data_IF_364900242969
#
_entry.id   IF_364900242969
#
_cell.length_a   1.000
_cell.length_b   1.000
_cell.length_c   1.000
_cell.angle_alpha   90.00
_cell.angle_beta   90.00
_cell.angle_gamma   90.00
#
_symmetry.space_group_name_H-M   'P 1'
#
loop_
_entity.id
_entity.type
_entity.pdbx_description
1 polymer ?
#
# COMPACT_ATOMS: atom_id res chain seq x y z
N UNK A 1 -1.84 26.35 -19.25
CA UNK A 1 -1.73 25.11 -19.45
C UNK A 1 -0.04 24.82 -19.46
N UNK A 2 0.86 25.37 -19.94
CA UNK A 2 2.30 24.72 -19.06
C UNK A 2 2.99 25.18 -18.52
N UNK A 3 2.37 26.14 -17.29
CA UNK A 3 2.86 25.93 -15.43
C UNK A 3 2.70 25.00 -14.77
N UNK A 4 1.29 24.71 -15.21
CA UNK A 4 0.87 23.11 -14.47
C UNK A 4 1.53 21.83 -14.65
N UNK A 5 2.15 21.48 -16.25
CA UNK A 5 2.85 20.75 -16.38
C UNK A 5 4.44 20.88 -15.68
N UNK A 6 4.83 22.14 -16.21
CA UNK A 6 6.23 22.03 -14.88
C UNK A 6 5.87 22.21 -13.54
N UNK A 7 5.07 22.65 -12.82
CA UNK A 7 4.69 22.43 -11.67
C UNK A 7 4.62 20.94 -11.08
N UNK A 8 3.42 20.13 -11.37
CA UNK A 8 3.69 18.76 -11.88
C UNK A 8 5.09 18.10 -11.74
N UNK A 9 5.45 18.21 -13.03
CA UNK A 9 7.00 17.44 -12.94
C UNK A 9 7.97 17.92 -11.51
N UNK A 10 8.00 19.34 -10.86
CA UNK A 10 8.82 19.46 -9.71
C UNK A 10 7.99 18.55 -8.65
N UNK A 11 6.48 18.32 -8.65
CA UNK A 11 5.90 17.91 -7.54
C UNK A 11 6.53 16.28 -7.70
N UNK A 12 6.74 15.69 -8.77
CA UNK A 12 6.58 14.11 -8.68
C UNK A 12 8.77 14.25 -8.66
N UNK A 13 9.43 15.14 -8.31
CA UNK A 13 10.79 14.98 -8.46
C UNK A 13 10.61 15.50 -7.39
N UNK A 14 10.14 16.19 -6.40
CA UNK A 14 10.25 16.07 -5.00
C UNK A 14 9.79 14.96 -4.24
N UNK A 15 8.69 14.45 -4.54
CA UNK A 15 8.19 13.13 -4.04
C UNK A 15 9.29 12.12 -4.34
N UNK A 16 9.50 11.65 -5.39
CA UNK A 16 11.20 10.74 -5.99
C UNK A 16 12.41 11.21 -4.59
N UNK A 17 12.64 11.94 -4.27
CA UNK A 17 13.36 13.05 -3.52
C UNK A 17 13.04 12.68 -1.91
N UNK A 18 11.74 12.82 -2.15
CA UNK A 18 11.28 12.50 -0.51
C UNK A 18 11.74 10.87 -0.47
N UNK A 19 11.22 9.78 -1.37
CA UNK A 19 11.02 8.06 -1.19
C UNK A 19 12.82 7.96 -1.34
N UNK A 20 13.60 8.68 -1.44
CA UNK A 20 14.97 8.23 -1.87
C UNK A 20 15.67 8.77 0.37
N UNK A 21 15.27 9.96 0.43
CA UNK A 21 15.62 9.81 1.71
C UNK A 21 14.62 9.33 3.11
N UNK A 22 13.88 8.34 2.71
CA UNK A 22 13.39 8.19 4.03
C UNK A 22 13.45 6.43 3.51
N UNK A 23 14.19 6.04 2.37
CA UNK A 23 14.81 4.54 2.25
C UNK A 23 16.25 4.80 3.45
N UNK A 24 16.51 5.69 3.25
CA UNK A 24 17.75 5.68 3.77
C UNK A 24 17.80 5.52 5.50
N UNK A 25 16.63 6.05 6.12
CA UNK A 25 16.01 6.17 7.68
C UNK A 25 16.01 4.40 7.83
N UNK A 26 16.20 4.03 8.82
CA UNK A 26 15.55 2.85 9.58
C UNK A 26 14.25 2.80 9.39
N UNK A 27 14.00 1.21 9.30
CA UNK A 27 12.52 1.19 9.17
C UNK A 27 11.50 1.22 10.07
N UNK A 28 10.47 1.74 9.60
CA UNK A 28 9.48 1.61 11.39
C UNK A 28 9.61 0.98 12.31
N UNK A 29 10.12 1.11 13.51
CA UNK A 29 9.87 -0.06 14.76
C UNK A 29 8.76 0.30 15.46
N UNK A 30 8.11 -1.06 15.16
CA UNK A 30 6.62 -1.22 16.11
C UNK A 30 7.22 -1.64 17.30
N UNK A 31 6.11 -1.09 18.48
CA UNK A 31 5.91 -1.50 19.94
C UNK A 31 5.68 -2.61 20.01
N UNK A 32 4.98 -3.48 19.17
CA UNK A 32 4.44 -4.56 19.51
C UNK A 32 5.36 -5.46 18.67
N UNK A 33 5.85 -7.02 19.02
CA UNK A 33 6.67 -7.57 18.54
C UNK A 33 6.31 -8.88 17.75
N UNK A 34 5.11 -9.53 17.97
CA UNK A 34 4.30 -10.31 17.50
C UNK A 34 2.72 -10.73 17.21
N UNK A 35 2.62 -11.27 16.13
CA UNK A 35 0.90 -11.75 15.75
C UNK A 35 -0.01 -10.66 14.96
N UNK A 36 -0.16 -10.82 14.45
CA UNK A 36 -1.45 -9.44 13.41
C UNK A 36 -2.55 -9.63 14.14
N UNK A 37 -3.00 -8.45 13.99
CA UNK A 37 -4.34 -7.70 14.03
C UNK A 37 -4.60 -6.25 13.36
N UNK A 38 -4.00 -5.96 12.68
CA UNK A 38 -4.41 -4.86 12.37
C UNK A 38 -3.37 -4.83 10.99
N UNK A 39 -4.61 -4.87 9.95
CA UNK A 39 -3.70 -5.07 8.25
C UNK A 39 -4.15 -3.90 7.50
N UNK A 40 -3.15 -3.21 6.53
CA UNK A 40 -3.53 -2.00 5.48
C UNK A 40 -3.79 -2.87 4.43
N UNK A 41 -4.30 -2.46 3.35
CA UNK A 41 -3.90 -3.25 2.30
C UNK A 41 -3.65 -1.67 1.35
N UNK A 42 -3.06 -1.39 0.59
CA UNK A 42 -2.68 -0.50 -0.93
C UNK A 42 -2.83 -1.13 -2.11
N UNK A 43 -3.67 -1.15 -2.98
CA UNK A 43 -4.13 -1.84 -4.10
C UNK A 43 -4.00 -1.30 -5.16
N UNK A 44 -3.64 -1.67 -6.27
CA UNK A 44 -3.33 -0.46 -7.56
C UNK A 44 -4.72 -1.08 -8.24
N UNK A 45 -5.81 -0.13 -7.90
CA UNK A 45 -7.18 -0.56 -8.79
C UNK A 45 -7.23 -0.30 -10.02
N UNK A 46 -6.10 -0.13 -10.79
CA UNK A 46 -6.21 -0.19 -12.49
C UNK A 46 -5.52 -1.32 -13.06
N UNK A 47 -5.26 -2.13 -12.14
CA UNK A 47 -4.56 -3.31 -12.66
C UNK A 47 -5.56 -4.65 -11.69
N UNK A 48 -5.78 -4.57 -10.47
CA UNK A 48 -6.83 -5.05 -9.80
C UNK A 48 -8.32 -4.78 -9.06
N UNK A 49 -9.20 -4.64 -9.57
CA UNK A 49 -10.90 -4.00 -9.20
C UNK A 49 -11.44 -4.88 -8.09
N UNK A 50 -10.57 -5.63 -7.48
CA UNK A 50 -11.98 -6.49 -6.75
C UNK A 50 -10.77 -6.69 -5.07
N UNK A 51 -10.81 -5.48 -5.02
CA UNK A 51 -10.38 -4.80 -3.74
C UNK A 51 -11.40 -5.31 -2.15
N UNK A 52 -12.27 -6.61 -2.72
CA UNK A 52 -13.24 -6.78 -1.20
C UNK A 52 -12.70 -7.96 -1.61
N UNK A 53 -12.06 -8.59 -2.28
CA UNK A 53 -11.34 -10.09 -1.82
C UNK A 53 -9.86 -9.63 -0.62
N UNK A 54 -9.88 -8.75 -0.65
CA UNK A 54 -8.87 -8.71 0.90
C UNK A 54 -9.21 -8.74 2.44
N UNK A 55 -10.45 -8.95 2.60
CA UNK A 55 -11.40 -9.39 3.45
C UNK A 55 -11.54 -10.60 3.60
N UNK A 56 -11.25 -11.51 3.05
CA UNK A 56 -10.53 -12.75 3.15
C UNK A 56 -9.79 -13.23 4.04
N UNK A 57 -8.92 -12.11 4.21
CA UNK A 57 -8.06 -11.91 5.28
C UNK A 57 -8.59 -11.92 6.62
N UNK A 58 -9.92 -11.59 6.89
CA UNK A 58 -10.41 -11.70 8.15
C UNK A 58 -10.34 -13.17 8.69
N UNK A 59 -10.80 -13.94 7.76
CA UNK A 59 -11.14 -15.16 8.05
C UNK A 59 -9.83 -16.02 7.93
N UNK A 60 -9.12 -15.75 7.40
CA UNK A 60 -7.77 -16.65 6.52
C UNK A 60 -6.75 -16.40 8.20
N UNK A 61 -6.88 -15.57 8.17
CA UNK A 61 -6.04 -14.80 9.95
C UNK A 61 -6.46 -14.72 11.02
N UNK A 62 -7.95 -15.11 11.55
CA UNK A 62 -8.60 -15.02 12.46
C UNK A 62 -9.14 -13.66 12.85
N UNK A 63 -8.69 -12.66 12.28
CA UNK A 63 -8.92 -11.37 12.67
C UNK A 63 -10.67 -10.79 13.16
N UNK A 64 -10.76 -9.54 14.17
CA UNK A 64 -11.28 -9.07 14.03
C UNK A 64 -12.11 -7.86 13.14
N UNK A 65 -13.50 -7.80 12.83
CA UNK A 65 -14.00 -7.71 11.53
C UNK A 65 -13.65 -6.22 11.03
N UNK A 66 -13.00 -5.21 11.93
CA UNK A 66 -12.65 -3.46 11.97
C UNK A 66 -11.21 -3.77 11.48
N UNK A 67 -10.37 -5.12 11.66
CA UNK A 67 -8.82 -5.40 11.58
C UNK A 67 -8.60 -5.16 9.99
N UNK A 68 -8.81 -4.84 8.61
CA UNK A 68 -7.92 -5.10 7.71
C UNK A 68 -9.06 -3.52 7.05
N UNK A 69 -8.44 -2.54 6.78
CA UNK A 69 -8.40 -1.33 6.04
C UNK A 69 -7.55 -0.95 4.66
N UNK A 70 -8.42 -1.07 3.79
CA UNK A 70 -7.78 -1.16 2.08
C UNK A 70 -8.13 0.24 1.67
N UNK A 71 -7.37 0.53 0.89
CA UNK A 71 -7.25 1.96 0.06
C UNK A 71 -6.91 1.40 -1.37
N UNK A 72 -7.36 1.89 -2.23
CA UNK A 72 -7.28 2.02 -3.59
C UNK A 72 -6.38 2.87 -4.71
N UNK A 73 -5.86 2.83 -5.26
CA UNK A 73 -5.09 3.72 -5.92
C UNK A 73 -5.58 3.19 -7.89
N UNK A 74 -6.14 4.39 -8.26
CA UNK A 74 -6.75 5.02 -9.91
C UNK A 74 -5.78 6.36 -10.05
N UNK A 75 -4.98 5.80 -11.54
CA UNK A 75 -4.56 6.67 -11.84
C UNK A 75 -5.72 7.74 -12.75
N UNK A 76 -6.71 7.27 -13.30
CA UNK A 76 -7.51 8.32 -13.60
C UNK A 76 -9.07 7.98 -12.45
N UNK A 77 -9.20 9.10 -11.71
CA UNK A 77 -10.45 9.31 -10.90
C UNK A 77 -11.31 9.87 -11.32
N UNK A 78 -12.58 8.79 -11.61
CA UNK A 78 -13.84 9.33 -12.15
C UNK A 78 -14.85 9.92 -11.06
N UNK A 79 -14.96 10.93 -10.83
CA UNK A 79 -16.39 11.41 -10.19
C UNK A 79 -17.45 10.83 -9.75
N UNK A 80 -17.94 10.49 -11.10
CA UNK A 80 -19.64 9.96 -11.74
C UNK A 80 -19.22 8.53 -11.14
N UNK A 81 -18.42 8.12 -10.44
CA UNK A 81 -18.79 6.41 -9.79
C UNK A 81 -17.91 6.45 -8.13
N UNK A 82 -19.06 6.01 -7.25
CA UNK A 82 -19.15 5.95 -5.50
C UNK A 82 -18.16 4.86 -6.36
N UNK A 83 -16.68 5.15 -5.70
CA UNK A 83 -16.20 4.10 -5.34
C UNK A 83 -16.85 2.98 -4.07
N UNK A 84 -16.64 2.06 -3.45
CA UNK A 84 -16.83 1.28 -2.60
C UNK A 84 -15.68 1.71 -1.91
N UNK A 85 -14.62 1.34 -2.35
CA UNK A 85 -12.73 1.75 -1.46
C UNK A 85 -12.87 2.96 -1.75
N UNK A 86 -12.27 3.66 -0.41
CA UNK A 86 -11.66 4.73 -0.45
C UNK A 86 -10.82 5.10 -1.46
N UNK A 87 -10.47 5.92 -2.52
CA UNK A 87 -9.60 5.87 -3.36
C UNK A 87 -8.30 7.61 -3.84
N UNK A 88 -7.26 7.39 -3.97
CA UNK A 88 -6.44 8.40 -3.99
C UNK A 88 -5.59 8.07 -5.72
N UNK A 89 -5.01 9.09 -6.19
CA UNK A 89 -4.70 9.42 -7.71
C UNK A 89 -3.34 9.85 -7.58
N UNK A 90 -2.90 10.29 -9.16
CA UNK A 90 -1.76 10.75 -9.15
C UNK A 90 -2.21 12.80 -8.93
N UNK A 91 -3.38 12.91 -9.16
CA UNK A 91 -3.64 14.13 -8.39
C UNK A 91 -3.67 14.29 -7.11
N UNK A 92 -3.55 13.90 -6.55
CA UNK A 92 -3.01 13.91 -4.88
C UNK A 92 -1.77 14.18 -4.53
N UNK A 93 -1.00 14.06 -5.40
CA UNK A 93 0.74 14.09 -5.15
C UNK A 93 0.84 15.58 -4.85
N UNK A 94 0.86 15.96 -3.71
CA UNK A 94 1.42 17.45 -3.12
C UNK A 94 3.26 17.58 -3.09
N UNK A 95 3.35 18.82 -2.64
CA UNK A 95 4.87 18.59 -2.67
C UNK A 95 5.27 17.78 -1.37
N UNK A 96 7.26 17.71 -1.67
CA UNK A 96 7.82 17.16 -0.93
C UNK A 96 7.21 15.60 -0.34
N UNK A 97 6.72 14.50 -1.30
CA UNK A 97 5.73 13.92 -1.33
C UNK A 97 4.57 13.98 -0.35
N UNK A 98 4.39 15.20 0.10
CA UNK A 98 2.59 14.71 0.54
C UNK A 98 1.46 13.85 -0.27
N UNK A 99 0.58 13.75 0.42
CA UNK A 99 -0.36 12.77 -0.40
C UNK A 99 -1.69 13.70 0.26
N UNK A 100 -2.67 14.32 -0.76
CA UNK A 100 -3.26 15.41 -0.61
C UNK A 100 -4.59 14.58 -0.95
N UNK A 101 -4.38 13.98 0.12
CA UNK A 101 -6.19 13.02 0.16
C UNK A 101 -6.81 12.80 1.45
N UNK A 102 -7.48 12.92 1.97
CA UNK A 102 -8.36 12.66 3.60
C UNK A 102 -7.97 11.41 3.50
N UNK A 103 -8.32 10.17 2.84
CA UNK A 103 -8.59 8.92 2.51
C UNK A 103 -6.93 8.19 3.25
N UNK A 104 -6.11 8.69 1.87
CA UNK A 104 -4.92 8.47 2.13
C UNK A 104 -3.97 9.02 3.79
N UNK A 105 -4.74 10.00 3.69
CA UNK A 105 -4.22 10.90 5.30
C UNK A 105 -4.76 9.77 6.44
N UNK A 106 -5.89 9.58 6.49
CA UNK A 106 -6.45 8.63 7.31
C UNK A 106 -5.94 7.34 7.52
N UNK A 107 -5.67 6.62 6.25
CA UNK A 107 -4.42 5.21 6.28
C UNK A 107 -2.85 5.22 6.78
N UNK A 108 -2.65 6.49 6.42
CA UNK A 108 -1.46 7.06 6.98
C UNK A 108 -1.08 6.91 8.42
N UNK A 109 -2.56 7.84 9.36
CA UNK A 109 -2.74 7.73 10.41
C UNK A 109 -2.25 6.66 11.37
N UNK A 110 -2.90 5.37 10.97
CA UNK A 110 -3.07 4.68 11.68
C UNK A 110 -1.35 3.24 11.38
N UNK A 111 -1.25 2.61 12.18
CA UNK A 111 -0.25 1.28 12.64
C UNK A 111 -0.83 -0.09 12.12
N UNK A 112 -0.23 -0.37 10.79
CA UNK A 112 -0.53 -1.72 10.92
C UNK A 112 0.49 -3.17 11.14
N UNK A 113 0.24 -4.38 11.84
CA UNK A 113 1.33 -5.41 11.86
C UNK A 113 1.23 -5.68 10.06
N UNK A 114 0.61 -5.14 9.68
CA UNK A 114 0.99 -6.16 8.33
C UNK A 114 0.48 -5.39 7.09
N UNK A 115 0.80 -4.49 6.25
CA UNK A 115 0.88 -4.26 5.31
C UNK A 115 1.24 -4.92 3.87
N UNK A 116 0.14 -4.83 3.03
CA UNK A 116 0.45 -5.50 1.75
C UNK A 116 -0.17 -4.53 0.82
N UNK A 117 1.16 -4.44 -0.23
CA UNK A 117 1.36 -3.96 -0.72
C UNK A 117 1.13 -4.28 -2.13
N UNK A 118 -0.39 -4.59 -2.66
CA UNK A 118 -0.28 -5.48 -4.03
C UNK A 118 -0.74 -4.12 -4.92
N UNK A 119 0.40 -4.06 -5.60
CA UNK A 119 0.95 -3.38 -7.19
C UNK A 119 2.74 -4.06 -7.37
N UNK A 120 2.21 -4.26 -8.43
CA UNK A 120 3.93 -4.84 -9.22
C UNK A 120 4.33 -4.07 -10.43
N UNK A 121 3.75 -2.65 -10.34
CA UNK A 121 4.34 -1.46 -11.59
C UNK A 121 5.45 -0.71 -10.16
N UNK A 122 6.22 0.60 -10.51
CA UNK A 122 6.54 1.18 -10.05
C UNK A 122 5.95 2.35 -10.26
N UNK A 123 5.27 2.92 -9.50
CA UNK A 123 4.47 4.00 -9.58
C UNK A 123 5.04 4.55 -7.82
N UNK A 124 5.14 6.14 -8.64
CA UNK A 124 5.48 7.14 -7.10
C UNK A 124 4.41 7.35 -6.33
N UNK A 125 2.81 7.16 -6.73
CA UNK A 125 2.32 7.57 -5.19
C UNK A 125 1.96 6.32 -4.30
N UNK A 126 2.15 4.81 -5.09
CA UNK A 126 2.21 3.63 -4.34
C UNK A 126 3.53 3.64 -3.55
N UNK A 127 4.14 3.68 -4.21
CA UNK A 127 5.88 3.83 -3.32
C UNK A 127 5.86 4.87 -2.43
N UNK A 128 5.06 6.04 -1.99
CA UNK A 128 4.75 7.06 -1.15
C UNK A 128 3.44 6.69 -0.37
N UNK A 129 3.04 6.18 -0.68
CA UNK A 129 1.98 5.88 0.52
C UNK A 129 3.28 4.44 1.36
N UNK A 130 3.14 3.30 0.36
CA UNK A 130 4.15 1.91 1.09
C UNK A 130 5.09 3.02 2.02
N UNK A 131 5.77 3.49 1.30
CA UNK A 131 6.67 4.32 2.59
C UNK A 131 6.51 4.81 3.77
N UNK A 132 5.37 5.60 3.27
CA UNK A 132 5.03 6.65 4.52
C UNK A 132 4.11 5.69 5.60
N UNK A 133 3.30 4.49 5.29
CA UNK A 133 2.71 3.87 6.42
C UNK A 133 3.74 3.22 7.02
N UNK A 134 3.17 3.20 8.48
CA UNK A 134 4.28 2.31 9.60
C UNK A 134 3.22 0.94 9.80
N UNK A 135 4.13 -0.05 9.42
CA UNK A 135 3.96 -0.99 9.55
C UNK A 135 4.89 -2.25 9.94
N UNK A 136 4.93 -3.35 11.01
CA UNK A 136 5.99 -3.98 11.32
C UNK A 136 6.05 -4.97 9.94
N UNK A 137 5.74 -5.67 9.11
CA UNK A 137 5.61 -6.44 8.07
C UNK A 137 5.10 -5.60 6.93
N UNK A 138 6.01 -5.26 5.61
CA UNK A 138 5.38 -5.48 4.42
C UNK A 138 5.69 -6.11 3.70
N UNK A 139 4.23 -6.36 2.76
CA UNK A 139 4.55 -7.53 1.97
C UNK A 139 4.27 -6.89 0.63
N UNK A 140 4.71 -7.47 -0.63
CA UNK A 140 4.24 -6.88 -2.03
C UNK A 140 4.76 -8.34 -2.92
N UNK A 141 4.88 -7.53 -4.34
CA UNK A 141 5.18 -8.40 -4.98
C UNK A 141 6.71 -8.22 -5.66
N UNK A 142 7.90 -9.34 -6.25
CA UNK A 142 9.02 -9.00 -6.40
C UNK A 142 9.61 -8.08 -7.74
N UNK A 143 8.78 -7.88 -8.00
CA UNK A 143 8.96 -7.16 -8.99
C UNK A 143 8.87 -5.22 -8.78
N UNK A 144 8.53 -4.76 -7.19
CA UNK A 144 8.48 -3.96 -6.93
C UNK A 144 9.75 -4.06 -5.63
N UNK A 145 10.04 -4.64 -5.53
CA UNK A 145 11.81 -4.63 -4.98
C UNK A 145 11.77 -4.84 -3.06
N UNK A 146 12.94 -4.77 -2.59
CA UNK A 146 12.84 -4.94 -1.36
C UNK A 146 12.85 -3.57 -0.44
N UNK A 147 12.96 -2.50 -1.38
CA UNK A 147 13.01 -1.34 -0.95
C UNK A 147 11.69 -1.00 -0.51
N UNK A 148 10.45 -1.62 -0.90
CA UNK A 148 9.10 -1.42 0.05
C UNK A 148 8.14 -2.74 0.27
N UNK A 149 9.21 -3.73 0.35
CA UNK A 149 8.62 -4.92 0.97
C UNK A 149 9.55 -5.53 2.06
N UNK A 150 9.87 -6.17 2.91
CA UNK A 150 10.19 -7.20 3.84
C UNK A 150 9.91 -9.03 3.20
N UNK A 151 8.92 -8.66 3.01
CA UNK A 151 8.60 -10.14 2.44
C UNK A 151 7.86 -9.85 0.30
N UNK A 152 8.71 -10.57 -0.71
CA UNK A 152 7.95 -10.62 -1.85
C UNK A 152 7.57 -11.71 -2.37
N UNK A 153 6.49 -11.58 -3.09
CA UNK A 153 6.33 -12.89 -3.70
C UNK A 153 6.10 -12.92 -4.61
N UNK A 154 6.29 -13.88 -5.60
CA UNK A 154 6.20 -13.83 -7.19
C UNK A 154 5.09 -15.03 -7.22
N UNK A 155 4.30 -13.55 -7.51
CA UNK A 155 2.94 -15.04 -8.13
C UNK A 155 2.18 -13.66 -8.89
N UNK A 156 1.46 -14.05 -10.00
CA UNK A 156 0.48 -12.94 -10.93
C UNK A 156 -0.37 -12.24 -9.94
N UNK A 157 -0.20 -10.97 -10.35
CA UNK A 157 -1.44 -9.62 -9.71
C UNK A 157 -2.69 -10.17 -10.15
N UNK A 158 -3.56 -10.72 -11.23
CA UNK A 158 -4.19 -11.44 -11.30
C UNK A 158 -5.07 -12.17 -10.16
N UNK A 159 -3.86 -13.41 -9.98
CA UNK A 159 -4.28 -14.25 -8.74
C UNK A 159 -4.02 -14.20 -7.37
N UNK A 160 -5.14 -13.36 -6.80
CA UNK A 160 -4.93 -13.35 -5.16
C UNK A 160 -5.19 -14.63 -4.56
N UNK A 161 -6.27 -15.78 -5.17
CA UNK A 161 -5.52 -16.82 -4.91
C UNK A 161 -4.78 -17.52 -3.99
N UNK A 162 -3.79 -17.32 -4.88
CA UNK A 162 -2.27 -17.75 -5.00
C UNK A 162 -1.51 -16.95 -4.21
N UNK A 163 -1.66 -15.53 -4.21
CA UNK A 163 -0.74 -14.86 -3.36
C UNK A 163 -0.98 -14.50 -2.16
N UNK A 164 -2.66 -15.27 -1.66
CA UNK A 164 -3.49 -14.95 0.06
C UNK A 164 -2.79 -16.53 0.66
N UNK A 165 -2.57 -17.28 -0.70
CA UNK A 165 -1.97 -18.58 -0.35
C UNK A 165 -0.51 -18.59 0.26
N UNK A 166 0.24 -18.18 -0.59
CA UNK A 166 1.58 -17.90 -0.16
C UNK A 166 1.88 -17.28 1.21
N UNK A 167 1.07 -15.77 0.72
CA UNK A 167 1.37 -14.62 2.54
C UNK A 167 0.92 -16.08 3.48
N UNK A 168 -0.07 -16.70 3.51
CA UNK A 168 -0.60 -17.34 4.79
C UNK A 168 0.37 -18.32 5.25
N UNK A 169 1.48 -19.10 4.21
CA UNK A 169 2.31 -19.79 4.40
C UNK A 169 3.52 -19.36 5.26
N UNK A 170 3.88 -18.05 4.86
CA UNK A 170 4.64 -17.48 5.20
C UNK A 170 4.57 -16.77 6.62
N UNK A 171 3.42 -16.37 6.95
CA UNK A 171 3.10 -15.70 7.89
C UNK A 171 3.19 -16.40 9.37
N UNK A 172 2.72 -18.03 8.92
CA UNK A 172 2.65 -18.96 9.21
C UNK A 172 4.05 -19.54 10.30
N UNK A 173 5.39 -19.72 9.35
CA UNK A 173 6.05 -19.90 9.26
C UNK A 173 6.95 -18.96 10.13
N UNK A 174 6.42 -17.74 9.97
CA UNK A 174 7.17 -16.38 10.78
C UNK A 174 6.36 -16.36 12.34
N UNK A 175 5.41 -17.28 12.79
CA UNK A 175 4.56 -17.64 13.93
C UNK A 175 3.67 -16.33 13.50
N UNK A 176 3.39 -15.66 12.97
CA UNK A 176 2.60 -13.96 12.89
C UNK A 176 1.17 -14.29 13.00
N UNK A 177 0.20 -15.31 13.05
CA UNK A 177 -0.70 -16.23 12.63
C UNK A 177 -0.47 -17.71 13.66
#
# INVERSE_FOLDING_TARGET
>A
MFLKGIKDKFKQKSGRKYIKQALEKPNYVSTREKGISSLGCIVDLDKFEKSDLFFQFLEDFSLRPNAVKIIGYKSYYDKNSPYSTPVFSDKDLGWNGEIENSYALEFLSREYDLLVNYYNENSLLLNLMSVKTKARIKVGFSEVGPDFNDLMLDTPIEDFKIFKAELKKYLGVFKEI
#
